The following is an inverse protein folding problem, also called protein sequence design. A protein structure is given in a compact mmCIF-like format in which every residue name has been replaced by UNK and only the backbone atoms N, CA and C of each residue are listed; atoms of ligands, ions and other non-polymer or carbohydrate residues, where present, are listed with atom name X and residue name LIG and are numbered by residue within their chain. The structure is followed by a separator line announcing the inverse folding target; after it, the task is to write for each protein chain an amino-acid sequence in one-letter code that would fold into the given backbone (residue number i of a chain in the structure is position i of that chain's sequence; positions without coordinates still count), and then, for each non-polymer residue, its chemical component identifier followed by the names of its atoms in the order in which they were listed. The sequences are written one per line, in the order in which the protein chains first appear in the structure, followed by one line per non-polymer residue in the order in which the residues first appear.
data_IF_380433597927
#
_entry.id   IF_380433597927
#
_cell.length_a   1.000
_cell.length_b   1.000
_cell.length_c   1.000
_cell.angle_alpha   90.00
_cell.angle_beta   90.00
_cell.angle_gamma   90.00
#
_symmetry.space_group_name_H-M   'P 1'
#
loop_
_entity.id
_entity.type
_entity.pdbx_description
1 polymer ?
#
# COMPACT_ATOMS: atom_id res chain seq x y z
N UNK A 1 69.98 63.32 9.15
CA UNK A 1 69.14 63.90 7.53
C UNK A 1 67.75 63.84 7.66
N UNK A 2 67.40 65.04 8.07
CA UNK A 2 65.99 64.97 8.20
C UNK A 2 65.45 65.29 6.89
N UNK A 3 64.24 64.29 6.47
CA UNK A 3 63.41 64.98 5.64
C UNK A 3 61.70 65.31 6.69
N UNK A 4 61.52 66.61 6.12
CA UNK A 4 60.63 67.48 6.51
C UNK A 4 59.27 66.83 5.64
N UNK A 5 58.03 66.19 5.73
CA UNK A 5 57.06 66.37 4.92
C UNK A 5 56.05 67.16 4.67
N UNK A 6 55.84 68.19 3.99
CA UNK A 6 54.54 69.31 4.21
C UNK A 6 53.65 68.44 4.79
N UNK A 7 52.80 69.30 6.22
CA UNK A 7 51.33 69.24 6.28
C UNK A 7 50.67 70.36 4.97
N UNK A 8 49.29 69.61 4.14
CA UNK A 8 48.67 70.16 3.21
C UNK A 8 47.63 70.33 4.04
N UNK A 9 46.67 71.57 4.21
CA UNK A 9 45.53 71.77 4.77
C UNK A 9 44.00 71.25 4.30
N UNK A 10 43.43 70.69 4.90
CA UNK A 10 42.54 69.91 3.99
C UNK A 10 41.47 71.43 4.37
N UNK A 11 40.98 71.57 2.35
CA UNK A 11 39.96 72.15 2.34
C UNK A 11 38.51 71.36 2.86
N UNK A 12 37.42 72.77 3.48
CA UNK A 12 36.28 73.82 3.75
C UNK A 12 35.02 72.63 4.33
N UNK A 13 34.78 73.32 5.31
CA UNK A 13 32.87 73.41 5.28
C UNK A 13 32.26 73.46 4.16
N UNK A 14 31.58 71.85 4.98
CA UNK A 14 30.42 71.66 3.95
C UNK A 14 29.16 72.51 4.58
N UNK A 15 29.25 72.96 3.77
CA UNK A 15 27.43 74.40 4.24
C UNK A 15 26.72 73.30 4.50
N UNK A 16 26.52 73.51 5.44
CA UNK A 16 25.12 72.57 6.46
C UNK A 16 23.70 73.54 5.59
N UNK A 17 23.31 72.42 5.10
CA UNK A 17 21.73 72.55 4.19
C UNK A 17 20.91 72.15 5.14
N UNK A 18 19.90 73.84 5.74
CA UNK A 18 19.16 74.20 6.89
C UNK A 18 17.19 73.08 6.42
N UNK A 19 17.59 71.92 5.76
CA UNK A 19 16.37 71.31 5.39
C UNK A 19 16.57 69.66 5.73
N UNK A 20 17.84 69.15 5.79
CA UNK A 20 17.57 67.96 6.47
C UNK A 20 17.33 67.25 7.92
N UNK A 21 16.02 67.17 8.07
CA UNK A 21 15.79 66.84 9.21
C UNK A 21 16.50 65.15 9.39
N UNK A 22 17.60 65.36 10.07
CA UNK A 22 18.34 64.11 10.69
C UNK A 22 17.23 63.41 11.77
N UNK A 23 17.11 62.05 11.55
CA UNK A 23 16.43 61.57 12.71
C UNK A 23 17.06 61.46 13.86
N UNK A 24 16.45 62.15 14.79
CA UNK A 24 17.51 62.09 16.23
C UNK A 24 17.44 61.03 16.24
N UNK A 25 18.73 61.10 17.30
CA UNK A 25 19.72 59.83 18.00
C UNK A 25 19.10 58.37 18.04
N UNK A 26 20.05 57.23 17.41
CA UNK A 26 19.45 56.14 17.22
C UNK A 26 19.25 55.18 18.74
N UNK A 27 19.04 56.05 19.66
CA UNK A 27 18.91 55.67 21.15
C UNK A 27 17.26 56.06 21.42
N UNK A 28 16.67 57.15 20.39
CA UNK A 28 15.02 57.13 20.86
C UNK A 28 14.22 56.22 19.86
N UNK A 29 14.96 54.88 19.35
CA UNK A 29 13.93 53.58 19.14
C UNK A 29 12.98 53.26 20.10
N UNK A 30 11.80 53.55 20.72
CA UNK A 30 10.69 52.48 21.16
C UNK A 30 11.03 51.75 21.31
N UNK A 31 11.97 50.67 22.41
CA UNK A 31 12.21 49.15 22.52
C UNK A 31 10.69 48.40 22.61
N UNK A 32 9.71 49.03 22.67
CA UNK A 32 8.21 48.61 22.50
C UNK A 32 7.86 48.22 20.53
N UNK A 33 8.74 48.31 19.89
CA UNK A 33 8.44 48.61 18.52
C UNK A 33 9.03 47.35 17.61
N UNK A 34 9.76 47.24 18.40
CA UNK A 34 10.37 45.36 18.05
C UNK A 34 9.79 44.23 18.90
N UNK A 35 9.05 44.28 20.36
CA UNK A 35 8.57 43.09 20.61
C UNK A 35 7.17 42.92 20.19
N UNK A 36 6.39 43.33 19.40
CA UNK A 36 5.02 43.17 19.44
C UNK A 36 4.66 42.08 18.02
N UNK A 37 5.58 42.09 17.10
CA UNK A 37 4.95 40.37 16.32
C UNK A 37 5.14 39.46 16.55
N UNK A 38 6.32 38.93 17.80
CA UNK A 38 6.41 37.90 18.04
C UNK A 38 5.47 37.29 19.01
N UNK A 39 4.66 38.14 19.50
CA UNK A 39 3.21 37.79 20.34
C UNK A 39 2.30 37.05 20.25
N UNK A 40 2.35 37.83 18.76
CA UNK A 40 1.12 37.44 17.70
C UNK A 40 1.32 36.39 17.32
N UNK A 41 2.35 35.80 16.45
CA UNK A 41 2.57 34.54 16.10
C UNK A 41 2.67 33.10 16.70
N UNK A 42 3.28 33.81 18.22
CA UNK A 42 3.26 32.33 18.98
C UNK A 42 1.82 32.21 19.66
N UNK A 43 0.52 33.04 19.45
CA UNK A 43 -0.78 32.79 19.71
C UNK A 43 -1.75 32.21 18.71
N UNK A 44 -0.96 32.44 17.27
CA UNK A 44 -1.90 32.12 16.20
C UNK A 44 -1.08 30.76 16.25
N UNK A 45 0.22 30.53 16.32
CA UNK A 45 0.67 28.80 16.12
C UNK A 45 0.26 28.40 17.37
N UNK A 46 0.08 28.18 18.79
CA UNK A 46 -0.09 27.64 19.74
C UNK A 46 -1.98 26.97 19.25
N UNK A 47 -2.92 28.60 18.83
CA UNK A 47 -4.12 27.74 18.37
C UNK A 47 -3.98 26.94 17.10
N UNK A 48 -3.25 26.82 16.00
CA UNK A 48 -3.29 25.71 14.93
C UNK A 48 -2.52 24.41 15.68
N UNK A 49 -1.43 24.46 16.41
CA UNK A 49 -1.47 23.61 17.34
C UNK A 49 -2.41 23.21 18.19
N UNK A 50 -3.31 23.53 18.48
CA UNK A 50 -4.20 23.38 19.48
C UNK A 50 -5.04 22.66 18.86
N UNK A 51 -5.91 23.16 17.27
CA UNK A 51 -6.66 22.56 16.25
C UNK A 51 -6.43 21.43 15.41
N UNK A 52 -4.63 21.09 15.04
CA UNK A 52 -4.12 19.82 14.94
C UNK A 52 -4.27 18.61 15.99
N UNK A 53 -4.06 19.00 17.35
CA UNK A 53 -3.86 18.35 18.42
C UNK A 53 -5.61 17.11 18.71
N UNK A 54 -6.62 18.91 18.29
CA UNK A 54 -7.91 18.26 18.56
C UNK A 54 -8.42 17.23 17.32
N UNK A 55 -7.83 17.80 16.14
CA UNK A 55 -7.94 16.76 15.21
C UNK A 55 -7.06 15.32 15.09
N UNK A 56 -6.28 15.54 15.75
CA UNK A 56 -5.37 14.06 15.82
C UNK A 56 -6.07 13.43 16.80
N UNK A 57 -6.58 13.79 18.21
CA UNK A 57 -7.56 13.17 18.99
C UNK A 57 -8.57 12.73 18.18
N UNK A 58 -9.65 14.05 17.96
CA UNK A 58 -10.79 12.82 16.71
C UNK A 58 -10.35 11.70 16.09
N UNK A 59 -9.41 11.91 15.47
CA UNK A 59 -8.89 10.43 14.57
C UNK A 59 -8.73 9.66 15.05
N UNK A 60 -8.07 9.59 16.21
CA UNK A 60 -7.96 8.35 16.68
C UNK A 60 -8.82 7.41 17.93
N UNK A 61 -10.37 9.09 18.25
CA UNK A 61 -10.79 8.48 18.32
C UNK A 61 -12.32 7.91 17.71
N UNK A 62 -12.33 8.18 16.32
CA UNK A 62 -12.53 7.49 15.40
C UNK A 62 -12.40 6.66 15.02
N UNK A 63 -11.09 6.32 14.97
CA UNK A 63 -10.73 4.85 14.62
C UNK A 63 -10.66 3.75 15.80
N UNK A 64 -10.51 4.39 16.90
CA UNK A 64 -11.00 2.67 17.99
C UNK A 64 -12.28 2.79 17.83
N UNK A 65 -13.22 3.97 18.07
CA UNK A 65 -14.70 3.34 17.40
C UNK A 65 -14.85 2.06 16.58
N UNK A 66 -14.40 2.55 15.30
CA UNK A 66 -14.42 1.91 14.00
C UNK A 66 -14.09 0.92 14.45
N UNK A 67 -12.83 0.38 15.15
CA UNK A 67 -12.42 -1.09 15.70
C UNK A 67 -13.52 -2.18 16.69
N UNK A 68 -13.88 -1.03 17.60
CA UNK A 68 -15.08 -1.69 18.04
C UNK A 68 -16.56 -2.00 17.68
N UNK A 69 -16.46 -1.40 16.64
CA UNK A 69 -17.96 -1.14 16.00
C UNK A 69 -17.89 -2.55 15.02
N UNK A 70 -16.77 -2.71 13.99
CA UNK A 70 -16.59 -3.58 13.33
C UNK A 70 -16.43 -5.17 14.26
N UNK A 71 -16.66 -6.32 13.38
CA UNK A 71 -17.14 -7.72 13.75
C UNK A 71 -15.84 -7.91 14.14
N UNK A 72 -15.62 -9.13 15.22
CA UNK A 72 -14.21 -10.11 15.44
C UNK A 72 -14.29 -10.95 14.08
N UNK A 73 -12.57 -11.46 14.09
CA UNK A 73 -11.98 -12.01 12.96
C UNK A 73 -11.58 -13.37 13.48
N UNK A 74 -12.21 -13.49 14.83
CA UNK A 74 -11.94 -15.27 15.49
C UNK A 74 -12.81 -16.48 14.95
N UNK A 75 -13.77 -16.02 13.73
CA UNK A 75 -14.56 -17.04 12.95
C UNK A 75 -13.71 -16.73 11.20
N UNK A 76 -12.21 -16.70 10.77
CA UNK A 76 -12.08 -16.07 9.88
C UNK A 76 -11.47 -17.76 9.12
N UNK A 77 -11.38 -18.51 10.22
CA UNK A 77 -10.88 -19.77 9.74
C UNK A 77 -11.94 -20.86 9.57
N UNK A 78 -13.36 -20.51 10.15
CA UNK A 78 -14.44 -20.88 9.82
C UNK A 78 -15.04 -20.56 9.00
N UNK A 79 -14.95 -19.53 8.34
CA UNK A 79 -15.57 -18.89 6.82
C UNK A 79 -14.94 -18.96 5.92
N UNK A 80 -13.55 -19.21 6.20
CA UNK A 80 -12.80 -19.93 4.81
C UNK A 80 -12.97 -21.30 4.34
N UNK A 81 -12.95 -22.29 5.54
CA UNK A 81 -13.48 -23.83 5.69
C UNK A 81 -14.40 -23.43 4.90
N UNK A 82 -15.78 -22.32 5.01
CA UNK A 82 -17.49 -22.72 4.22
C UNK A 82 -17.36 -22.45 2.98
N UNK A 83 -16.62 -21.62 2.30
CA UNK A 83 -15.78 -21.24 0.94
C UNK A 83 -15.82 -22.51 0.68
N UNK A 84 -14.70 -22.88 1.47
CA UNK A 84 -14.31 -24.05 0.71
C UNK A 84 -14.80 -25.14 0.36
N UNK A 85 -15.66 -25.55 1.64
CA UNK A 85 -16.58 -26.71 1.39
C UNK A 85 -17.54 -26.26 0.33
N UNK A 86 -18.11 -25.41 0.38
CA UNK A 86 -18.82 -24.74 -1.02
C UNK A 86 -18.63 -25.12 -2.60
N UNK A 87 -17.70 -24.60 -2.35
CA UNK A 87 -16.71 -25.31 -3.76
C UNK A 87 -16.21 -26.69 -3.22
N UNK A 88 -16.36 -27.55 -2.94
CA UNK A 88 -15.73 -28.67 -2.91
C UNK A 88 -14.13 -28.92 -2.83
N UNK A 89 -13.32 -28.03 -2.28
CA UNK A 89 -12.25 -28.07 -2.01
C UNK A 89 -11.67 -28.56 -0.47
N UNK A 90 -10.75 -29.05 -0.51
CA UNK A 90 -10.51 -29.41 1.11
C UNK A 90 -9.72 -28.00 1.83
N UNK A 91 -10.03 -27.94 3.18
CA UNK A 91 -9.66 -27.24 3.67
C UNK A 91 -9.18 -27.41 5.20
N UNK A 92 -8.22 -27.13 5.54
CA UNK A 92 -6.88 -26.50 4.86
C UNK A 92 -6.31 -27.19 3.69
N UNK A 93 -6.11 -26.30 2.42
CA UNK A 93 -5.58 -26.80 1.56
C UNK A 93 -3.67 -26.81 1.72
N UNK A 94 -2.80 -27.36 1.01
CA UNK A 94 -1.67 -27.58 0.98
C UNK A 94 -1.09 -26.25 1.83
N UNK A 95 0.55 -26.33 1.96
CA UNK A 95 1.14 -25.22 2.45
C UNK A 95 1.18 -24.32 0.56
N UNK A 96 1.25 -23.58 1.39
CA UNK A 96 1.97 -22.39 0.32
C UNK A 96 3.04 -21.81 -0.48
N UNK A 97 3.56 -22.27 -1.73
CA UNK A 97 4.76 -22.34 -1.83
C UNK A 97 5.36 -21.57 -2.18
N UNK A 98 6.67 -21.06 -1.88
CA UNK A 98 7.51 -20.21 -1.72
C UNK A 98 7.90 -19.02 -3.45
N UNK A 99 7.35 -19.79 -4.88
CA UNK A 99 7.33 -19.01 -5.73
C UNK A 99 5.82 -18.29 -6.06
N UNK A 100 4.85 -19.05 -5.42
CA UNK A 100 3.59 -18.54 -5.41
C UNK A 100 3.33 -17.67 -4.36
N UNK A 101 3.81 -17.13 -3.15
CA UNK A 101 3.68 -16.59 -2.46
C UNK A 101 4.26 -15.11 -3.20
N UNK A 102 5.71 -15.30 -3.53
CA UNK A 102 6.24 -14.63 -3.80
C UNK A 102 5.50 -13.08 -4.96
N UNK A 103 5.47 -14.41 -5.72
CA UNK A 103 4.78 -14.06 -6.95
C UNK A 103 3.50 -12.61 -6.72
N UNK A 104 2.39 -13.09 -5.46
CA UNK A 104 1.36 -12.67 -5.48
C UNK A 104 1.76 -11.87 -4.32
N UNK A 105 2.58 -11.73 -3.05
CA UNK A 105 3.50 -10.41 -2.33
C UNK A 105 3.71 -9.54 -3.39
N UNK A 106 4.73 -9.70 -4.46
CA UNK A 106 5.49 -8.66 -5.07
C UNK A 106 4.39 -8.29 -6.16
N UNK A 107 3.24 -8.36 -6.12
CA UNK A 107 2.16 -8.25 -7.24
C UNK A 107 1.04 -7.38 -6.75
N UNK A 108 0.61 -8.07 -5.53
CA UNK A 108 -0.69 -7.30 -4.88
C UNK A 108 0.06 -6.19 -3.59
N UNK A 109 0.78 -6.85 -3.23
CA UNK A 109 1.03 -5.91 -1.93
C UNK A 109 2.48 -6.11 -1.10
N UNK A 110 3.68 -5.75 -1.94
CA UNK A 110 4.55 -6.12 -1.46
C UNK A 110 5.50 -5.17 -0.28
N UNK A 111 5.28 -5.39 0.12
CA UNK A 111 5.09 -4.61 1.97
C UNK A 111 4.54 -5.37 2.79
N UNK A 112 3.86 -7.02 2.31
CA UNK A 112 2.97 -7.48 3.09
C UNK A 112 3.83 -7.98 3.94
N UNK A 113 5.27 -8.29 3.89
CA UNK A 113 5.78 -8.43 5.11
C UNK A 113 6.85 -7.52 5.98
N UNK A 114 6.83 -6.27 5.73
CA UNK A 114 7.63 -5.39 6.24
C UNK A 114 6.49 -4.18 7.29
N UNK A 115 5.48 -4.03 6.33
CA UNK A 115 4.47 -3.28 7.32
C UNK A 115 3.28 -4.12 8.12
N UNK A 116 3.22 -3.50 9.56
CA UNK A 116 1.88 -4.12 10.19
C UNK A 116 1.07 -4.05 9.34
N UNK A 117 0.03 -4.75 9.43
CA UNK A 117 -1.57 -4.90 8.50
C UNK A 117 -2.04 -3.75 8.14
N UNK A 118 -1.64 -2.44 8.71
CA UNK A 118 -1.63 -0.99 8.66
C UNK A 118 -0.70 -0.41 7.64
N UNK A 119 -1.64 -0.15 6.69
CA UNK A 119 -0.47 0.73 5.58
C UNK A 119 -1.64 1.82 6.05
N UNK A 120 -0.74 2.74 6.87
CA UNK A 120 -1.69 4.67 6.99
C UNK A 120 -1.35 5.33 5.55
N UNK A 121 -0.36 4.70 5.44
CA UNK A 121 -0.31 5.57 3.73
C UNK A 121 -1.50 4.95 2.55
N UNK A 122 -1.99 3.76 3.35
CA UNK A 122 -3.34 2.69 2.29
C UNK A 122 -4.59 3.73 2.45
N UNK A 123 -4.63 4.18 4.05
CA UNK A 123 -5.62 5.11 4.71
C UNK A 123 -5.69 6.87 4.24
N UNK A 124 -4.50 7.02 3.83
CA UNK A 124 -4.17 8.32 3.33
C UNK A 124 -4.62 8.66 1.97
N UNK A 125 -4.12 7.05 0.93
CA UNK A 125 -4.93 7.09 -0.27
C UNK A 125 -5.91 6.91 -0.88
N UNK A 126 -6.81 6.10 -0.18
CA UNK A 126 -8.48 5.94 0.15
C UNK A 126 -9.18 7.49 0.43
N UNK A 127 -8.50 8.12 1.55
CA UNK A 127 -9.29 9.56 1.58
C UNK A 127 -8.56 10.50 0.77
N UNK A 128 -7.78 10.78 0.15
CA UNK A 128 -7.60 10.93 -1.34
C UNK A 128 -8.23 10.97 -2.30
N UNK A 129 -8.25 9.41 -2.44
CA UNK A 129 -8.72 9.37 -4.05
C UNK A 129 -10.43 9.39 -3.97
N UNK A 130 -10.94 8.71 -2.56
CA UNK A 130 -12.48 9.51 -2.25
C UNK A 130 -12.75 11.20 -2.27
N UNK A 131 -11.75 11.97 -1.84
CA UNK A 131 -11.78 13.59 -2.56
C UNK A 131 -11.77 13.73 -3.54
N UNK A 132 -10.85 12.83 -4.58
CA UNK A 132 -10.34 13.64 -6.04
C UNK A 132 -11.25 13.06 -6.85
N UNK A 133 -12.07 11.96 -6.24
CA UNK A 133 -13.00 10.94 -7.26
C UNK A 133 -11.99 10.43 -8.57
N UNK A 134 -10.66 10.08 -7.86
CA UNK A 134 -9.49 9.06 -8.41
C UNK A 134 -9.79 7.51 -8.08
N UNK A 135 -10.65 6.64 -8.55
CA UNK A 135 -10.29 5.72 -8.04
C UNK A 135 -9.41 4.78 -7.81
N UNK A 136 -9.19 4.12 -7.01
CA UNK A 136 -7.39 3.47 -6.51
C UNK A 136 -7.37 2.11 -7.27
N UNK A 137 -6.60 2.56 -8.54
CA UNK A 137 -6.41 0.90 -9.48
C UNK A 137 -4.96 0.80 -8.69
N UNK A 138 -5.62 -0.33 -7.50
CA UNK A 138 -4.58 -0.99 -6.86
C UNK A 138 -3.72 -0.43 -5.77
N UNK A 139 -4.64 -0.94 -4.63
CA UNK A 139 -3.49 -0.51 -3.83
C UNK A 139 -4.06 -1.33 -2.41
N UNK A 140 -5.49 -2.37 -2.56
CA UNK A 140 -5.75 -2.78 -1.54
C UNK A 140 -4.87 -3.91 -0.99
N UNK A 141 -4.64 -3.84 0.39
CA UNK A 141 -3.62 -4.76 0.87
C UNK A 141 -3.97 -6.50 0.28
N UNK A 142 -3.22 -7.54 0.81
CA UNK A 142 -3.65 -9.10 0.78
C UNK A 142 -4.72 -8.92 2.24
N UNK A 143 -4.76 -8.25 3.36
CA UNK A 143 -5.51 -8.28 4.38
C UNK A 143 -6.76 -7.98 3.84
N UNK A 144 -6.83 -6.78 2.99
CA UNK A 144 -8.36 -6.44 2.68
C UNK A 144 -8.63 -7.05 1.80
N UNK A 145 -8.19 -7.51 0.53
CA UNK A 145 -8.75 -8.66 0.01
C UNK A 145 -9.45 -9.98 0.53
N UNK A 146 -8.67 -10.20 1.77
CA UNK A 146 -8.83 -11.82 1.99
C UNK A 146 -10.09 -11.10 3.08
N UNK A 147 -10.39 -9.76 3.68
CA UNK A 147 -11.61 -9.35 4.49
C UNK A 147 -12.61 -9.13 3.64
N UNK A 148 -12.73 -8.74 2.50
CA UNK A 148 -13.66 -9.11 1.39
C UNK A 148 -14.06 -10.33 0.97
N UNK A 149 -12.99 -11.27 0.76
CA UNK A 149 -13.69 -12.90 0.78
C UNK A 149 -14.37 -13.26 1.75
N UNK A 150 -13.95 -13.14 2.95
CA UNK A 150 -14.17 -13.44 4.58
C UNK A 150 -16.19 -13.07 4.56
N UNK A 151 -15.23 -11.74 4.87
CA UNK A 151 -16.91 -10.75 5.82
C UNK A 151 -17.61 -10.30 4.64
N UNK A 152 -17.57 -9.95 3.50
CA UNK A 152 -18.15 -8.61 2.38
C UNK A 152 -18.07 -9.15 0.91
N UNK A 153 -18.72 -10.42 0.40
CA UNK A 153 -18.30 -11.21 -0.44
C UNK A 153 -19.12 -10.00 -1.53
N UNK A 154 -20.22 -9.20 -1.38
CA UNK A 154 -20.81 -8.61 -2.33
C UNK A 154 -21.11 -7.55 -2.01
N UNK A 155 -20.20 -6.79 -1.06
CA UNK A 155 -20.16 -5.61 -0.13
C UNK A 155 -19.67 -4.75 -1.29
N UNK A 156 -19.96 -3.06 -1.16
CA UNK A 156 -19.55 -2.35 -2.29
C UNK A 156 -19.98 -0.87 -1.97
N UNK A 157 -19.21 0.07 -2.00
CA UNK A 157 -19.12 1.51 -1.77
C UNK A 157 -17.99 1.59 -0.44
N UNK A 158 -18.07 2.89 0.18
CA UNK A 158 -17.03 3.66 0.79
C UNK A 158 -17.02 2.99 2.00
N UNK A 159 -18.20 2.59 2.90
CA UNK A 159 -18.57 2.19 4.06
C UNK A 159 -18.06 0.79 3.97
N UNK A 160 -18.34 -0.35 2.83
CA UNK A 160 -17.50 -1.58 2.94
C UNK A 160 -16.03 -1.23 2.99
N UNK A 161 -15.51 -0.07 1.84
CA UNK A 161 -13.77 -0.30 2.40
C UNK A 161 -13.52 -0.17 3.29
N UNK A 162 -13.95 0.72 4.24
CA UNK A 162 -13.77 1.46 5.26
C UNK A 162 -14.03 0.00 6.44
N UNK A 163 -15.05 -0.97 6.22
CA UNK A 163 -14.68 -2.16 6.88
C UNK A 163 -14.11 -2.97 6.78
N UNK A 164 -13.76 -3.05 5.61
CA UNK A 164 -12.81 -3.94 5.10
C UNK A 164 -11.52 -3.71 5.44
N UNK A 165 -11.33 -2.53 5.67
CA UNK A 165 -9.83 -1.67 6.00
C UNK A 165 -9.69 -2.36 7.52
N UNK A 166 -11.04 -2.04 8.03
CA UNK A 166 -10.82 -2.37 10.13
C UNK A 166 -10.62 -3.82 10.24
N UNK A 167 -11.32 -4.95 9.53
CA UNK A 167 -11.31 -6.04 9.14
C UNK A 167 -9.63 -6.97 9.08
N UNK A 168 -9.06 -5.87 7.79
CA UNK A 168 -8.00 -6.54 7.97
C UNK A 168 -6.81 -6.80 8.80
N UNK A 169 -6.92 -4.73 9.47
CA UNK A 169 -6.06 -4.57 10.80
C UNK A 169 -6.52 -5.47 11.65
N UNK A 170 -7.67 -6.24 12.17
CA UNK A 170 -7.76 -7.18 12.98
C UNK A 170 -7.03 -8.75 12.46
N UNK A 171 -7.38 -8.87 11.41
CA UNK A 171 -6.74 -10.21 10.62
C UNK A 171 -4.93 -10.17 10.79
N UNK A 172 -4.77 -9.07 10.49
CA UNK A 172 -2.96 -8.83 10.88
C UNK A 172 -2.72 -8.90 12.62
N UNK A 173 -3.29 -8.31 13.10
CA UNK A 173 -3.24 -8.48 14.58
C UNK A 173 -3.48 -9.69 15.50
N UNK A 174 -4.64 -10.62 14.63
CA UNK A 174 -4.92 -11.86 15.07
C UNK A 174 -4.26 -13.19 14.67
N UNK A 175 -3.88 -12.89 13.60
CA UNK A 175 -3.47 -14.13 12.49
C UNK A 175 -2.03 -13.52 12.09
N UNK A 176 -0.59 -14.94 11.96
CA UNK A 176 0.57 -14.44 11.67
C UNK A 176 0.42 -14.51 10.11
N UNK A 177 1.25 -14.21 9.35
CA UNK A 177 1.17 -13.49 8.26
C UNK A 177 1.15 -14.58 6.81
N UNK A 178 1.74 -16.35 7.31
CA UNK A 178 2.15 -17.37 6.83
C UNK A 178 0.47 -17.63 6.96
N UNK A 179 -0.43 -17.78 7.75
CA UNK A 179 -2.00 -18.53 7.75
C UNK A 179 -2.42 -17.33 7.13
N UNK A 180 -2.66 -16.32 6.93
CA UNK A 180 -2.92 -15.20 6.00
C UNK A 180 -3.30 -15.42 4.68
N UNK A 181 -1.68 -15.61 4.40
CA UNK A 181 -1.20 -15.99 3.02
C UNK A 181 -2.55 -17.51 2.72
N UNK A 182 -2.15 -18.45 3.66
CA UNK A 182 -2.83 -19.64 3.14
C UNK A 182 -4.50 -19.28 3.17
N UNK A 183 -4.84 -18.88 4.46
CA UNK A 183 -6.59 -18.72 4.24
C UNK A 183 -6.51 -18.22 2.60
N UNK A 184 -5.98 -16.85 2.10
CA UNK A 184 -6.16 -16.10 0.98
C UNK A 184 -5.94 -17.45 -0.18
N UNK A 185 -4.38 -18.06 -0.17
CA UNK A 185 -4.45 -19.15 -0.77
C UNK A 185 -5.82 -20.19 -1.58
N UNK A 186 -6.27 -20.81 -0.10
CA UNK A 186 -7.30 -21.29 0.22
C UNK A 186 -8.22 -20.75 -0.25
N UNK A 187 -9.21 -19.55 -0.07
CA UNK A 187 -10.30 -18.81 -0.64
C UNK A 187 -10.67 -18.57 -1.97
N UNK A 188 -9.29 -17.96 -2.46
CA UNK A 188 -9.21 -17.27 -3.77
C UNK A 188 -9.42 -17.86 -4.64
N UNK A 189 -10.47 -17.44 -6.03
CA UNK A 189 -10.66 -17.55 -6.99
C UNK A 189 -9.78 -17.57 -8.48
N UNK A 190 -9.45 -18.42 -8.94
CA UNK A 190 -9.05 -18.28 -9.77
C UNK A 190 -9.51 -18.44 -11.32
N UNK A 191 -10.20 -18.09 -12.14
CA UNK A 191 -11.14 -18.52 -13.16
C UNK A 191 -11.32 -20.15 -13.18
N UNK A 192 -12.05 -19.87 -14.30
CA UNK A 192 -12.50 -21.02 -14.52
C UNK A 192 -12.99 -22.23 -13.45
N UNK A 193 -13.67 -21.68 -12.44
CA UNK A 193 -14.55 -22.28 -11.92
C UNK A 193 -14.07 -23.06 -10.63
N UNK A 194 -12.45 -22.66 -10.77
CA UNK A 194 -11.34 -23.19 -9.70
C UNK A 194 -11.47 -21.96 -8.45
N UNK A 195 -11.49 -22.96 -7.30
CA UNK A 195 -11.46 -21.88 -5.91
C UNK A 195 -10.30 -22.93 -5.11
N UNK A 196 -9.68 -21.51 -4.50
CA UNK A 196 -8.32 -22.10 -3.72
C UNK A 196 -6.93 -22.59 -4.67
N UNK A 197 -6.05 -22.57 -4.68
CA UNK A 197 -4.49 -22.43 -5.35
C UNK A 197 -4.42 -23.73 -5.51
N UNK A 198 -4.78 -25.02 -4.83
CA UNK A 198 -4.18 -26.68 -5.15
C UNK A 198 -5.22 -26.93 -6.42
N UNK A 199 -6.69 -26.07 -6.19
CA UNK A 199 -7.55 -26.95 -7.39
C UNK A 199 -7.17 -25.62 -8.89
N UNK A 200 -6.22 -24.59 -8.77
CA UNK A 200 -6.18 -24.00 -10.15
C UNK A 200 -4.92 -24.47 -10.10
N UNK A 201 -4.00 -24.76 -9.30
CA UNK A 201 -2.65 -26.03 -9.54
C UNK A 201 -3.28 -26.82 -10.68
N UNK A 202 -3.89 -27.44 -10.20
CA UNK A 202 -4.07 -29.07 -10.99
C UNK A 202 -5.24 -28.31 -12.35
N UNK A 203 -5.90 -27.68 -12.13
CA UNK A 203 -6.92 -27.37 -13.08
C UNK A 203 -6.39 -27.27 -14.39
N UNK A 204 -5.44 -26.07 -13.99
CA UNK A 204 -4.74 -25.31 -15.21
C UNK A 204 -3.50 -26.44 -15.46
N UNK A 205 -2.61 -26.72 -15.04
CA UNK A 205 -1.62 -27.40 -15.35
C UNK A 205 -1.14 -28.89 -14.62
N UNK A 206 -2.01 -29.51 -14.40
CA UNK A 206 -1.76 -30.82 -13.86
C UNK A 206 -1.01 -31.06 -12.77
N UNK A 207 -1.03 -30.28 -11.81
CA UNK A 207 0.04 -29.97 -10.92
C UNK A 207 0.30 -29.89 -9.96
N UNK A 208 0.74 -30.07 -8.34
CA UNK A 208 0.26 -29.74 -7.18
C UNK A 208 0.59 -28.20 -6.63
N UNK A 209 0.54 -27.68 -6.08
CA UNK A 209 1.16 -25.89 -5.69
C UNK A 209 2.44 -26.13 -5.25
N UNK A 210 3.17 -27.30 -4.89
CA UNK A 210 4.31 -27.56 -4.61
C UNK A 210 5.24 -27.69 -6.00
N UNK A 211 5.01 -28.15 -6.96
CA UNK A 211 5.13 -28.48 -8.27
C UNK A 211 5.27 -27.33 -8.97
N UNK A 212 4.43 -26.61 -8.90
CA UNK A 212 4.60 -24.68 -9.57
C UNK A 212 5.94 -24.66 -10.41
N UNK A 213 6.41 -24.43 -11.45
CA UNK A 213 7.17 -23.44 -11.77
C UNK A 213 7.25 -22.08 -11.94
N UNK A 214 8.10 -21.27 -12.28
CA UNK A 214 7.86 -19.91 -11.70
C UNK A 214 6.95 -19.42 -12.85
N UNK A 215 6.90 -19.79 -14.42
CA UNK A 215 5.63 -19.22 -14.80
C UNK A 215 4.49 -19.15 -14.85
N UNK A 216 4.16 -20.35 -13.84
CA UNK A 216 2.91 -21.11 -13.54
C UNK A 216 2.40 -20.53 -12.90
N UNK A 217 3.44 -19.98 -11.45
CA UNK A 217 3.26 -19.65 -10.44
C UNK A 217 2.90 -17.72 -10.79
N UNK A 218 3.66 -17.24 -11.65
CA UNK A 218 3.47 -16.12 -12.09
C UNK A 218 2.34 -15.96 -12.36
N UNK A 219 1.57 -16.62 -13.07
CA UNK A 219 0.15 -16.88 -14.23
C UNK A 219 -1.07 -16.95 -12.96
N UNK A 220 -0.73 -17.73 -11.76
CA UNK A 220 -1.69 -17.90 -11.24
C UNK A 220 -1.73 -16.82 -10.29
N UNK A 221 -0.74 -16.31 -9.53
CA UNK A 221 -0.64 -15.00 -8.76
C UNK A 221 -1.10 -13.28 -9.75
N UNK A 222 -0.92 -13.72 -11.22
CA UNK A 222 -1.51 -12.61 -12.03
C UNK A 222 -3.58 -12.23 -12.12
N UNK A 223 -3.72 -14.09 -11.98
CA UNK A 223 -5.23 -14.17 -12.51
C UNK A 223 -5.90 -13.26 -11.09
N UNK A 224 -5.82 -13.39 -10.05
CA UNK A 224 -6.19 -13.08 -8.70
C UNK A 224 -6.87 -11.51 -8.96
N UNK A 225 -6.60 -10.66 -10.10
CA UNK A 225 -6.90 -9.49 -9.83
C UNK A 225 -7.84 -9.26 -11.32
N UNK A 226 -8.09 -10.48 -12.15
CA UNK A 226 -9.15 -10.43 -13.38
C UNK A 226 -9.18 -11.90 -13.05
N UNK A 227 -9.62 -13.06 -12.51
CA UNK A 227 -9.91 -14.05 -12.97
C UNK A 227 -10.52 -15.18 -13.53
N UNK A 228 -12.43 -14.43 -14.26
CA UNK A 228 -12.59 -14.35 -15.30
C UNK A 228 -11.80 -14.07 -16.41
N UNK A 229 -11.81 -12.78 -16.39
CA UNK A 229 -10.87 -11.85 -17.55
C UNK A 229 -10.04 -12.35 -18.31
N UNK A 230 -9.09 -13.18 -17.71
CA UNK A 230 -8.00 -13.25 -17.74
C UNK A 230 -7.74 -14.96 -17.53
N UNK A 231 -8.69 -16.07 -17.11
CA UNK A 231 -8.35 -17.16 -17.63
C UNK A 231 -7.73 -17.61 -18.64
N UNK A 232 -6.41 -18.18 -18.65
CA UNK A 232 -5.58 -19.05 -19.84
C UNK A 232 -6.14 -19.62 -20.51
N UNK A 233 -7.16 -20.69 -20.33
CA UNK A 233 -7.75 -21.82 -21.49
C UNK A 233 -8.53 -20.79 -22.11
N UNK A 234 -9.48 -19.54 -21.66
CA UNK A 234 -9.93 -18.75 -22.48
C UNK A 234 -9.86 -17.66 -22.89
N UNK A 235 -8.89 -17.34 -22.32
CA UNK A 235 -7.95 -15.75 -22.51
C UNK A 235 -6.74 -15.72 -22.72
N UNK A 236 -5.81 -16.63 -23.15
CA UNK A 236 -4.52 -16.84 -23.29
C UNK A 236 -3.66 -15.82 -23.31
N UNK A 237 -3.85 -15.18 -23.80
CA UNK A 237 -2.80 -13.81 -24.71
C UNK A 237 -3.12 -13.27 -23.14
N UNK A 238 -4.16 -12.65 -22.51
CA UNK A 238 -4.62 -11.90 -21.60
C UNK A 238 -3.70 -12.17 -20.48
N UNK A 239 -4.12 -13.88 -20.12
CA UNK A 239 -2.95 -14.58 -19.39
C UNK A 239 -1.74 -14.09 -18.94
N UNK A 240 -1.13 -14.22 -20.36
CA UNK A 240 0.43 -14.09 -20.51
C UNK A 240 0.86 -12.88 -20.62
N UNK A 241 -0.05 -11.49 -20.60
CA UNK A 241 -0.13 -10.38 -20.42
C UNK A 241 0.35 -10.08 -18.72
N UNK A 242 -0.72 -10.88 -17.92
CA UNK A 242 -0.78 -10.81 -16.57
C UNK A 242 0.45 -11.29 -15.94
N UNK A 243 1.21 -12.44 -16.18
CA UNK A 243 2.16 -13.18 -16.35
C UNK A 243 3.47 -12.08 -16.44
N UNK A 244 3.70 -11.88 -17.77
CA UNK A 244 4.37 -10.21 -17.90
C UNK A 244 4.79 -9.67 -16.57
N UNK A 245 3.46 -9.05 -16.10
CA UNK A 245 3.06 -7.89 -15.17
C UNK A 245 3.85 -8.79 -13.90
N UNK A 246 3.86 -9.77 -13.68
CA UNK A 246 3.98 -10.84 -12.00
C UNK A 246 5.30 -10.43 -12.18
N UNK A 247 6.19 -10.92 -13.09
CA UNK A 247 7.26 -11.41 -13.68
C UNK A 247 8.38 -10.23 -13.27
N UNK A 248 7.48 -8.80 -14.02
CA UNK A 248 8.14 -7.33 -14.40
C UNK A 248 8.16 -7.36 -12.68
N UNK A 249 7.04 -7.28 -12.37
CA UNK A 249 7.23 -7.14 -10.27
C UNK A 249 7.60 -7.65 -9.36
N UNK A 250 8.45 -9.50 -9.44
CA UNK A 250 9.59 -10.03 -8.55
C UNK A 250 10.90 -9.44 -9.42
N UNK A 251 11.27 -8.89 -10.61
CA UNK A 251 12.31 -7.99 -11.24
C UNK A 251 12.37 -6.92 -10.33
N UNK A 252 11.30 -5.94 -10.29
CA UNK A 252 11.35 -4.60 -9.51
C UNK A 252 11.58 -4.57 -8.38
N UNK A 253 10.79 -5.39 -7.70
CA UNK A 253 11.34 -6.04 -6.37
C UNK A 253 12.45 -6.72 -5.74
N UNK A 254 13.55 -7.47 -6.60
CA UNK A 254 14.40 -7.94 -6.70
C UNK A 254 14.68 -9.72 -5.73
N UNK A 255 13.51 -9.85 -6.38
CA UNK A 255 13.18 -11.29 -6.38
C UNK A 255 13.82 -12.65 -6.86
N UNK A 256 13.83 -12.10 -8.32
CA UNK A 256 14.24 -12.55 -9.88
C UNK A 256 15.11 -11.55 -10.60
N UNK A 257 16.22 -11.87 -10.80
CA UNK A 257 16.71 -11.06 -11.98
C UNK A 257 15.84 -11.27 -13.25
N UNK A 258 16.13 -10.18 -14.13
CA UNK A 258 15.51 -9.90 -15.61
C UNK A 258 15.40 -11.24 -16.27
N UNK A 259 17.15 -11.63 -16.57
CA UNK A 259 17.44 -12.89 -17.28
C UNK A 259 16.67 -14.29 -17.02
N UNK A 260 16.20 -14.14 -15.72
CA UNK A 260 15.56 -15.38 -15.17
C UNK A 260 13.84 -14.72 -15.44
N UNK A 261 13.73 -13.29 -15.31
CA UNK A 261 12.53 -13.44 -15.90
C UNK A 261 11.74 -13.98 -16.90
N UNK A 262 13.02 -13.33 -18.20
CA UNK A 262 12.87 -13.52 -19.73
C UNK A 262 13.04 -15.21 -20.09
N UNK A 263 13.65 -15.77 -19.10
CA UNK A 263 13.77 -17.10 -19.42
C UNK A 263 12.44 -17.62 -19.12
N UNK A 264 11.48 -17.56 -17.85
CA UNK A 264 10.01 -18.05 -17.44
C UNK A 264 9.52 -17.50 -18.77
N UNK A 265 9.65 -16.13 -18.98
CA UNK A 265 8.09 -15.87 -19.71
C UNK A 265 8.89 -16.52 -21.32
N UNK A 266 9.46 -17.05 -21.72
CA UNK A 266 9.95 -17.42 -23.08
C UNK A 266 9.40 -19.15 -22.96
N UNK A 267 8.86 -19.67 -21.48
CA UNK A 267 8.29 -21.13 -21.65
C UNK A 267 6.81 -21.04 -21.92
N UNK A 268 6.42 -21.87 -22.62
CA UNK A 268 5.16 -21.94 -23.14
C UNK A 268 4.08 -22.57 -22.03
N UNK A 269 3.38 -21.73 -21.14
CA UNK A 269 2.36 -22.67 -20.32
C UNK A 269 1.58 -23.79 -20.39
N UNK A 270 1.61 -24.82 -20.03
CA UNK A 270 1.33 -26.17 -20.07
C UNK A 270 0.35 -26.36 -19.80
N UNK A 271 -0.49 -25.88 -20.38
CA UNK A 271 -2.19 -26.06 -19.86
C UNK A 271 -3.10 -27.26 -20.36
N UNK A 272 -3.38 -27.91 -19.26
CA UNK A 272 -3.85 -29.37 -19.56
C UNK A 272 -5.77 -29.08 -19.67
N UNK A 273 -6.05 -27.91 -20.03
CA UNK A 273 -7.49 -27.96 -20.83
C UNK A 273 -8.24 -27.81 -19.78
N UNK A 274 -8.67 -27.51 -18.76
CA UNK A 274 -9.41 -28.25 -17.85
C UNK A 274 -9.58 -29.28 -17.27
N UNK A 275 -8.86 -30.67 -17.36
CA UNK A 275 -9.42 -32.14 -17.60
C UNK A 275 -8.52 -31.93 -16.33
N UNK A 276 -7.96 -31.35 -15.15
CA UNK A 276 -7.41 -31.63 -14.18
C UNK A 276 -7.35 -32.86 -12.99
N UNK A 277 -8.32 -33.82 -13.48
CA UNK A 277 -8.64 -34.75 -12.65
C UNK A 277 -7.50 -35.83 -12.67
N UNK A 278 -6.95 -35.76 -11.26
CA UNK A 278 -5.78 -36.58 -10.56
C UNK A 278 -4.53 -36.26 -10.06
N UNK A 279 -4.71 -34.73 -9.73
CA UNK A 279 -3.38 -34.39 -8.36
C UNK A 279 -4.35 -34.39 -7.52
N UNK A 280 -3.97 -35.84 -6.77
CA UNK A 280 -4.10 -35.91 -5.40
C UNK A 280 -2.72 -35.83 -4.54
N UNK A 281 -3.56 -34.71 -3.78
CA UNK A 281 -2.50 -34.20 -2.82
C UNK A 281 -1.56 -35.08 -2.08
#
# INVERSE_FOLDING_TARGET
MGFDAPTAPLPYGVAQDPGQDYPDDPHDLDPGEWARPRRRRWRVLRRIAAVLMGLAVLSVATFGVLLLITPSVNDAAARARAIDQAHHVAYPGPPVPGLFAESLVATEDHRFYSEPGVDVFAIARVTAATVTGRGDQGGATLYQQLAKMLYTPRGGGIRTEIEQVMLGIKLDLTFPKARILRMYADVAYFGHGYYGLAAASCGYFGTTPAGLTLPEAATLAGLVQGPSADDPIRHYARARGREAHVLGRLVSTGKITQAQATAAFAQHLPLVGGSGTGCTS
#
